data_IF_048744662654
#
_entry.id   IF_048744662654
#
_cell.length_a   1.000
_cell.length_b   1.000
_cell.length_c   1.000
_cell.angle_alpha   90.00
_cell.angle_beta   90.00
_cell.angle_gamma   90.00
#
_symmetry.space_group_name_H-M   'P 1'
#
loop_
_entity.id
_entity.type
_entity.pdbx_description
1 polymer ?
#
# COMPACT_ATOMS: atom_id res chain seq x y z
N UNK A 1 16.61 -9.60 20.63
CA UNK A 1 16.64 -8.26 19.63
C UNK A 1 15.35 -8.03 19.88
N UNK A 2 14.95 -6.66 20.70
CA UNK A 2 13.53 -6.23 20.99
C UNK A 2 13.26 -5.42 19.96
N UNK A 3 12.50 -5.68 19.03
CA UNK A 3 11.75 -4.62 18.18
C UNK A 3 11.11 -3.38 19.41
N UNK A 4 12.00 -1.79 19.24
CA UNK A 4 11.43 -0.81 19.91
C UNK A 4 10.25 -0.31 19.81
N UNK A 5 9.43 -0.88 20.70
CA UNK A 5 7.70 -0.73 20.62
C UNK A 5 7.33 0.87 20.99
N UNK A 6 8.17 1.92 20.67
CA UNK A 6 7.84 3.14 20.73
C UNK A 6 8.17 3.93 19.57
N UNK A 7 7.09 3.63 18.46
CA UNK A 7 6.84 4.71 18.00
C UNK A 7 5.21 4.81 18.46
N UNK A 8 5.38 6.16 19.35
CA UNK A 8 3.71 7.18 19.65
C UNK A 8 2.40 6.80 18.67
N UNK A 9 1.44 6.31 18.58
CA UNK A 9 0.47 6.28 17.74
C UNK A 9 0.55 7.69 17.11
N UNK A 10 0.30 8.57 18.08
CA UNK A 10 1.32 9.85 17.31
C UNK A 10 1.57 10.32 16.89
N UNK A 11 3.06 9.95 16.58
CA UNK A 11 3.71 9.84 15.45
C UNK A 11 3.11 9.22 14.25
N UNK A 12 2.41 7.95 13.89
CA UNK A 12 2.18 7.33 13.22
C UNK A 12 0.67 7.86 12.45
N UNK A 13 -0.01 8.93 13.44
CA UNK A 13 -1.46 9.93 12.43
C UNK A 13 -0.45 10.94 11.84
N UNK A 14 -1.32 10.53 10.16
CA UNK A 14 -1.05 11.60 9.19
C UNK A 14 0.34 10.72 8.52
N UNK A 15 0.98 9.68 9.31
CA UNK A 15 1.97 9.32 8.22
C UNK A 15 1.40 8.91 7.00
N UNK A 16 1.90 8.69 6.42
CA UNK A 16 2.26 7.54 4.41
C UNK A 16 2.75 6.25 4.79
N UNK A 17 1.37 5.68 4.20
CA UNK A 17 2.04 3.65 4.47
C UNK A 17 1.57 3.52 2.75
N UNK A 18 2.68 2.22 2.35
CA UNK A 18 2.74 1.74 1.30
C UNK A 18 1.72 0.27 1.25
N UNK A 19 0.46 0.72 1.03
CA UNK A 19 -0.48 -0.49 0.94
C UNK A 19 -0.66 -1.46 -0.10
N UNK A 20 -0.94 -2.23 -0.48
CA UNK A 20 -1.12 -3.38 -1.37
C UNK A 20 -2.98 -2.95 -1.63
N UNK A 21 -3.44 -2.70 -3.10
CA UNK A 21 -4.56 -2.29 -3.51
C UNK A 21 -5.26 -4.04 -4.24
N UNK A 22 -5.05 -4.78 -3.69
CA UNK A 22 -4.77 -6.30 -4.17
C UNK A 22 -4.36 -7.33 -3.34
N UNK A 23 -4.90 -8.21 -3.26
CA UNK A 23 -4.73 -9.69 -2.43
C UNK A 23 -3.19 -9.51 -2.84
N UNK A 24 -2.38 -10.48 -1.87
CA UNK A 24 -1.28 -10.96 -2.72
C UNK A 24 -1.27 -11.92 -3.23
N UNK A 25 -0.71 -12.57 -4.24
CA UNK A 25 -0.64 -13.80 -5.30
C UNK A 25 0.84 -14.38 -4.97
N UNK A 26 0.81 -15.91 -4.54
CA UNK A 26 2.01 -16.48 -4.70
C UNK A 26 3.43 -16.56 -5.50
N UNK A 27 3.04 -15.65 -6.78
CA UNK A 27 3.87 -15.33 -8.02
C UNK A 27 4.03 -14.09 -8.34
N UNK A 28 3.20 -12.93 -7.88
CA UNK A 28 3.31 -11.37 -7.89
C UNK A 28 2.89 -10.85 -7.24
N UNK A 29 3.65 -9.48 -7.22
CA UNK A 29 3.50 -8.31 -6.19
C UNK A 29 2.34 -7.64 -6.55
N UNK A 30 1.01 -7.23 -5.58
CA UNK A 30 0.33 -6.64 -6.31
C UNK A 30 0.34 -5.53 -6.62
N UNK A 31 -0.67 -4.11 -7.30
CA UNK A 31 -0.20 -2.98 -7.31
C UNK A 31 -0.14 -2.59 -5.85
N UNK A 32 0.76 -1.36 -5.47
CA UNK A 32 1.11 -0.84 -4.64
C UNK A 32 0.60 0.97 -4.51
N UNK A 33 -0.11 1.12 -3.55
CA UNK A 33 -0.34 2.46 -3.43
C UNK A 33 -0.04 3.32 -2.03
N UNK A 34 -0.01 4.70 -1.95
CA UNK A 34 0.40 5.31 -0.60
C UNK A 34 -1.05 5.74 0.04
N UNK A 35 -1.28 5.36 0.97
CA UNK A 35 -2.22 6.12 1.37
C UNK A 35 -1.60 6.50 2.94
N UNK A 36 -2.41 8.06 3.43
CA UNK A 36 -2.59 8.75 4.59
C UNK A 36 -3.18 7.94 5.95
N UNK A 37 -2.59 8.00 6.75
CA UNK A 37 -3.28 7.43 8.08
C UNK A 37 -3.88 8.23 8.96
N UNK A 38 -5.66 8.07 8.45
CA UNK A 38 -6.27 9.31 8.87
C UNK A 38 -6.55 8.52 10.64
N UNK A 39 -6.81 7.74 11.02
CA UNK A 39 -6.60 6.70 12.00
C UNK A 39 -6.28 4.92 12.83
N UNK A 40 -6.15 5.12 14.07
CA UNK A 40 -5.54 3.35 14.26
C UNK A 40 -6.62 3.37 14.94
N UNK A 41 -6.63 1.73 14.53
CA UNK A 41 -8.00 0.69 16.21
C UNK A 41 -6.96 0.03 15.99
N UNK A 42 -6.80 -0.21 17.65
CA UNK A 42 -6.43 -1.21 18.08
C UNK A 42 -7.53 -2.81 18.59
N UNK A 43 -7.10 -3.72 17.96
CA UNK A 43 -8.12 -4.37 18.08
C UNK A 43 -7.52 -5.46 18.95
N UNK A 44 -8.67 -6.50 19.16
CA UNK A 44 -8.19 -7.30 20.66
C UNK A 44 -7.50 -8.45 19.81
N UNK A 45 -6.32 -9.35 20.34
CA UNK A 45 -5.46 -10.31 19.61
C UNK A 45 -6.29 -11.73 19.22
N UNK A 46 -7.45 -11.96 19.58
CA UNK A 46 -8.53 -12.85 19.49
C UNK A 46 -8.68 -12.44 17.83
N UNK A 47 -9.28 -11.55 18.13
CA UNK A 47 -9.46 -10.86 16.65
C UNK A 47 -8.66 -10.51 15.22
N UNK A 48 -7.58 -10.74 15.50
CA UNK A 48 -6.72 -10.43 14.62
C UNK A 48 -6.06 -11.59 14.08
N UNK A 49 -5.98 -12.91 14.79
CA UNK A 49 -5.88 -14.52 14.41
C UNK A 49 -6.44 -14.92 13.04
N UNK A 50 -5.52 -15.41 12.77
CA UNK A 50 -5.58 -15.68 10.84
C UNK A 50 -6.01 -14.15 9.89
N UNK A 51 -5.75 -12.86 10.30
CA UNK A 51 -5.96 -11.86 9.14
C UNK A 51 -4.41 -11.75 9.06
N UNK A 52 -3.84 -11.61 7.97
CA UNK A 52 -3.04 -11.30 6.65
C UNK A 52 -1.79 -10.54 7.06
N UNK A 53 -0.95 -10.96 8.02
CA UNK A 53 0.47 -9.64 7.89
C UNK A 53 0.66 -8.94 7.22
N UNK A 54 0.18 -7.57 6.95
CA UNK A 54 0.71 -7.00 5.66
C UNK A 54 2.39 -6.04 5.62
N UNK A 55 3.27 -6.29 5.26
CA UNK A 55 4.37 -5.85 4.80
C UNK A 55 4.24 -4.31 4.24
N UNK A 56 4.04 -3.06 4.73
CA UNK A 56 3.93 -2.05 4.17
C UNK A 56 4.97 -1.40 5.03
N UNK A 57 5.80 -0.62 4.22
CA UNK A 57 6.95 0.82 4.46
C UNK A 57 5.78 2.01 4.43
N UNK A 58 6.48 2.78 5.74
CA UNK A 58 5.57 3.61 6.48
C UNK A 58 6.92 4.64 6.52
N UNK A 59 6.04 5.91 5.89
CA UNK A 59 7.19 7.17 6.71
C UNK A 59 6.35 7.65 7.38
N UNK A 60 6.76 8.42 9.03
CA UNK A 60 5.89 9.21 9.72
C UNK A 60 6.10 10.90 9.14
N UNK A 61 4.61 11.73 9.73
CA UNK A 61 4.11 12.66 9.35
C UNK A 61 5.57 13.66 9.20
N UNK A 62 6.25 14.09 10.69
CA UNK A 62 7.53 14.57 10.48
C UNK A 62 8.53 14.76 8.85
N UNK A 63 8.35 13.11 8.35
CA UNK A 63 9.78 13.27 7.41
C UNK A 63 9.34 13.41 6.26
N UNK A 64 7.50 13.50 6.29
CA UNK A 64 7.35 12.93 4.32
C UNK A 64 6.77 14.49 4.34
N UNK A 65 6.63 15.47 4.91
CA UNK A 65 6.26 17.03 5.19
C UNK A 65 7.46 17.58 5.01
N UNK A 66 8.76 17.52 5.68
CA UNK A 66 9.81 18.47 5.68
C UNK A 66 10.46 17.71 4.73
N UNK A 67 10.97 16.57 4.06
CA UNK A 67 12.09 16.10 3.33
C UNK A 67 11.73 15.92 1.84
N UNK A 68 12.39 16.72 1.23
CA UNK A 68 12.08 17.09 -0.84
C UNK A 68 11.56 15.12 -1.39
N UNK A 69 10.80 15.93 -1.96
CA UNK A 69 9.86 14.50 -2.71
C UNK A 69 11.09 13.28 -3.42
N UNK A 70 12.12 13.71 -3.62
CA UNK A 70 13.25 12.59 -4.14
C UNK A 70 13.60 11.89 -3.41
N UNK A 71 13.53 12.18 -1.92
CA UNK A 71 13.66 11.45 -0.87
C UNK A 71 12.82 10.68 -0.23
N UNK A 72 11.38 11.53 0.00
CA UNK A 72 10.50 10.28 0.04
C UNK A 72 9.75 9.41 -0.98
N UNK A 73 10.27 9.73 -2.39
CA UNK A 73 10.13 8.79 -3.38
C UNK A 73 10.59 7.78 -3.57
N UNK A 74 12.23 8.25 -3.11
CA UNK A 74 13.05 6.92 -3.28
C UNK A 74 13.05 5.95 -1.59
N UNK A 75 12.60 6.69 -0.47
CA UNK A 75 12.67 5.85 0.77
C UNK A 75 11.19 4.58 0.51
N UNK A 76 10.11 5.34 -0.13
CA UNK A 76 8.65 4.36 -0.31
C UNK A 76 8.81 3.72 -1.55
N UNK A 77 9.62 3.67 -2.76
CA UNK A 77 9.90 3.17 -4.07
C UNK A 77 10.60 2.08 -3.70
N UNK A 78 11.89 1.43 -3.07
CA UNK A 78 12.90 1.50 -3.51
C UNK A 78 12.89 -0.69 -3.13
N UNK A 79 12.03 -0.99 -2.53
CA UNK A 79 11.27 -2.35 -2.49
C UNK A 79 10.41 -3.02 -3.70
N UNK A 80 10.09 -2.05 -4.12
CA UNK A 80 8.49 -2.18 -5.06
C UNK A 80 8.83 -2.25 -6.75
N UNK A 81 8.62 -3.10 -7.63
CA UNK A 81 8.56 -3.30 -8.86
C UNK A 81 8.68 -2.21 -9.83
N UNK A 82 8.78 -1.48 -10.98
CA UNK A 82 8.50 0.07 -11.59
C UNK A 82 7.44 0.41 -11.53
N UNK A 83 6.32 -0.38 -11.90
CA UNK A 83 4.83 -0.27 -12.08
C UNK A 83 4.42 0.54 -10.79
N UNK A 84 4.69 -0.38 -9.86
CA UNK A 84 4.51 0.15 -7.95
C UNK A 84 4.97 1.56 -8.08
N UNK A 85 6.62 1.36 -7.99
CA UNK A 85 7.14 2.82 -8.60
C UNK A 85 6.62 3.71 -8.49
N UNK A 86 6.17 3.88 -9.81
CA UNK A 86 5.43 5.08 -10.80
C UNK A 86 3.86 5.49 -9.85
N UNK A 87 2.99 4.37 -9.40
CA UNK A 87 2.20 4.76 -8.69
C UNK A 87 2.16 5.11 -7.31
N UNK A 88 2.84 4.97 -6.90
CA UNK A 88 3.72 5.20 -5.15
C UNK A 88 4.22 6.44 -5.48
N UNK A 89 5.32 7.09 -6.30
CA UNK A 89 5.36 8.42 -6.90
C UNK A 89 4.25 9.56 -7.11
N UNK A 90 3.02 9.28 -7.94
CA UNK A 90 1.94 9.76 -8.10
C UNK A 90 1.27 10.12 -7.15
N UNK A 91 0.92 9.26 -6.39
CA UNK A 91 0.51 9.55 -4.55
C UNK A 91 1.25 10.21 -4.11
N UNK A 92 2.28 10.10 -3.51
CA UNK A 92 3.49 10.98 -2.58
C UNK A 92 3.04 12.36 -3.11
N UNK A 93 3.40 12.23 -4.65
CA UNK A 93 2.85 14.12 -5.71
C UNK A 93 1.49 14.88 -5.05
N UNK A 94 0.47 13.63 -4.73
CA UNK A 94 -0.69 13.93 -4.19
C UNK A 94 -0.97 14.82 -2.96
N UNK A 95 -0.27 13.75 -2.20
CA UNK A 95 0.00 13.94 -0.69
C UNK A 95 0.39 14.97 -0.54
N UNK A 96 1.83 15.02 -0.98
CA UNK A 96 2.28 16.62 -0.45
C UNK A 96 1.63 17.71 -1.34
N UNK A 97 1.04 17.69 -2.40
CA UNK A 97 0.23 18.81 -3.19
C UNK A 97 -0.77 18.91 -2.21
N UNK A 98 -1.61 18.38 -1.44
CA UNK A 98 -2.39 18.66 -0.71
C UNK A 98 -2.34 18.96 0.46
N UNK A 99 -0.95 18.86 0.86
CA UNK A 99 -0.03 19.67 2.50
C UNK A 99 -0.01 20.95 2.07
N UNK A 100 0.77 21.51 1.06
CA UNK A 100 1.61 22.00 0.64
C UNK A 100 0.59 23.29 0.19
N UNK A 101 -0.23 22.84 -0.95
CA UNK A 101 -1.41 23.77 -2.06
C UNK A 101 -2.88 23.70 -1.63
N UNK A 102 -3.00 22.62 -1.01
CA UNK A 102 -4.75 22.55 -1.22
C UNK A 102 -5.27 22.09 -2.27
N UNK A 103 -4.90 21.31 -3.43
CA UNK A 103 -4.87 21.56 -4.58
C UNK A 103 -4.64 20.33 -5.40
N UNK A 104 -4.53 19.05 -4.51
CA UNK A 104 -4.64 18.02 -5.08
C UNK A 104 -5.42 17.42 -5.79
N UNK A 105 -4.85 16.99 -7.15
CA UNK A 105 -5.49 16.23 -7.96
C UNK A 105 -4.66 14.90 -9.00
N UNK A 106 -5.60 14.14 -8.73
CA UNK A 106 -5.37 12.59 -9.05
C UNK A 106 -5.21 12.59 -10.55
N UNK A 107 -3.70 12.17 -10.59
CA UNK A 107 -3.79 11.76 -12.46
C UNK A 107 -4.48 10.54 -12.92
N UNK A 108 -5.53 10.98 -14.26
CA UNK A 108 -6.64 10.01 -14.45
C UNK A 108 -6.15 9.04 -15.03
N UNK A 109 -4.90 9.31 -16.15
CA UNK A 109 -4.57 8.57 -16.70
C UNK A 109 -3.99 7.54 -15.84
N UNK A 110 -3.16 7.60 -15.04
CA UNK A 110 -2.48 6.81 -13.56
C UNK A 110 -3.67 6.19 -12.95
N UNK A 111 -4.70 6.74 -12.59
CA UNK A 111 -5.91 5.88 -11.61
C UNK A 111 -6.48 4.94 -13.14
N UNK A 112 -6.97 5.35 -14.19
CA UNK A 112 -7.10 3.80 -15.45
C UNK A 112 -5.86 3.07 -15.21
N UNK A 113 -4.38 3.10 -14.99
CA UNK A 113 -3.98 2.37 -15.34
C UNK A 113 -3.61 1.24 -13.86
N UNK A 114 -4.24 1.60 -12.67
CA UNK A 114 -4.22 1.21 -11.74
C UNK A 114 -5.12 0.17 -11.76
N UNK A 115 -5.89 0.63 -11.64
CA UNK A 115 -7.74 0.10 -11.37
C UNK A 115 -7.54 -1.15 -12.65
N UNK A 116 -6.92 -0.95 -14.01
CA UNK A 116 -6.79 -2.51 -14.83
C UNK A 116 -5.93 -2.93 -14.21
N UNK A 117 -4.81 -2.80 -13.47
CA UNK A 117 -3.63 -3.51 -12.57
C UNK A 117 -4.79 -4.28 -11.59
N UNK A 118 -5.43 -3.80 -10.62
CA UNK A 118 -6.29 -4.32 -9.83
C UNK A 118 -6.62 -5.24 -10.49
N UNK A 119 -8.01 -5.17 -11.35
CA UNK A 119 -8.58 -6.11 -11.90
C UNK A 119 -8.32 -7.33 -12.96
N UNK A 120 -6.65 -7.01 -13.53
CA UNK A 120 -6.16 -8.06 -13.78
C UNK A 120 -5.66 -9.08 -12.84
N UNK A 121 -5.17 -8.07 -11.33
CA UNK A 121 -4.50 -9.34 -10.43
C UNK A 121 -5.64 -10.03 -9.24
N UNK A 122 -7.21 -9.64 -9.67
CA UNK A 122 -8.35 -10.37 -8.93
C UNK A 122 -8.95 -11.30 -10.03
N UNK A 123 -8.62 -11.09 -11.28
CA UNK A 123 -8.86 -12.12 -12.07
C UNK A 123 -8.30 -12.92 -12.72
N UNK A 124 -7.30 -12.86 -11.78
CA UNK A 124 -6.13 -14.22 -11.55
C UNK A 124 -6.06 -14.76 -10.49
N UNK A 125 -6.34 -13.85 -9.79
CA UNK A 125 -6.93 -15.06 -7.68
C UNK A 125 -8.07 -15.87 -7.83
N UNK A 126 -9.28 -15.00 -9.43
CA UNK A 126 -10.59 -15.72 -9.28
C UNK A 126 -10.23 -17.09 -10.15
N UNK A 127 -9.46 -17.01 -10.81
CA UNK A 127 -8.92 -17.70 -11.87
C UNK A 127 -7.91 -19.23 -11.06
N UNK A 128 -6.99 -18.87 -10.16
CA UNK A 128 -6.42 -19.56 -9.12
C UNK A 128 -7.71 -21.07 -8.40
N UNK A 129 -8.76 -20.02 -7.63
CA UNK A 129 -9.40 -20.20 -6.92
C UNK A 129 -10.36 -21.63 -7.38
N UNK A 130 -10.66 -21.62 -8.72
CA UNK A 130 -11.42 -22.14 -9.86
C UNK A 130 -10.40 -23.22 -10.31
N UNK A 131 -9.22 -23.22 -10.17
CA UNK A 131 -8.22 -24.34 -10.86
C UNK A 131 -8.29 -25.03 -9.63
N UNK A 132 -8.11 -24.25 -8.46
CA UNK A 132 -7.93 -25.27 -7.40
C UNK A 132 -8.83 -25.72 -6.78
N UNK A 133 -10.53 -25.24 -6.95
CA UNK A 133 -11.66 -26.04 -7.15
C UNK A 133 -11.63 -27.00 -8.10
N UNK A 134 -11.67 -27.18 -8.85
CA UNK A 134 -11.50 -28.24 -10.12
C UNK A 134 -10.67 -29.03 -10.19
N UNK A 135 -9.69 -29.25 -9.21
CA UNK A 135 -8.95 -30.15 -8.70
C UNK A 135 -8.95 -30.59 -7.45
N UNK A 136 -9.94 -30.22 -6.59
CA UNK A 136 -10.66 -30.57 -5.37
C UNK A 136 -11.48 -31.76 -6.03
N UNK A 137 -12.32 -31.17 -6.92
CA UNK A 137 -13.55 -31.96 -7.36
C UNK A 137 -13.80 -33.34 -7.98
N UNK A 138 -12.22 -33.63 -8.63
CA UNK A 138 -11.46 -34.93 -9.16
C UNK A 138 -10.72 -35.35 -8.24
N UNK A 139 -10.99 -35.49 -6.99
CA UNK A 139 -10.62 -36.47 -6.18
C UNK A 139 -11.84 -36.98 -5.38
#
# INVERSE_FOLDING_TARGET
MALNQTAHPQQILQALIVVPLAPYTDKQQPPMGVGKIQKIYKMAWFKTRGLPITRGQLMGAAYWTERPYVQVTRYLTHNYVWWSQQQISKDITYWQRQFYHQTAYHSPLWQKITNWRIRRQLGRIKRQRWQKNIQYWHI
#
